data_IF_463985114146
#
_entry.id   IF_463985114146
#
_cell.length_a   1.000
_cell.length_b   1.000
_cell.length_c   1.000
_cell.angle_alpha   90.00
_cell.angle_beta   90.00
_cell.angle_gamma   90.00
#
_symmetry.space_group_name_H-M   'P 1'
#
loop_
_entity.id
_entity.type
_entity.pdbx_description
1 polymer ?
#
# COMPACT_ATOMS: atom_id res chain seq x y z
N UNK A 1 -19.19 -0.03 3.09
CA UNK A 1 -20.05 -0.95 4.22
C UNK A 1 -19.30 -1.47 5.11
N UNK A 2 -19.87 -1.42 6.70
CA UNK A 2 -19.18 -2.13 7.32
C UNK A 2 -20.01 -2.57 8.51
N UNK A 3 -20.09 -3.13 9.06
CA UNK A 3 -20.83 -3.99 10.40
C UNK A 3 -20.16 -3.15 12.04
N UNK A 4 -21.50 -2.99 12.91
CA UNK A 4 -21.53 -1.98 14.02
C UNK A 4 -20.24 -3.02 14.52
N UNK A 5 -19.93 -4.10 14.64
CA UNK A 5 -19.19 -5.20 15.89
C UNK A 5 -18.12 -5.21 14.76
N UNK A 6 -17.92 -5.14 13.99
CA UNK A 6 -16.52 -5.31 12.70
C UNK A 6 -16.04 -3.99 12.69
N UNK A 7 -14.85 -3.85 11.37
CA UNK A 7 -14.17 -2.74 11.33
C UNK A 7 -14.53 -2.10 10.39
N UNK A 8 -13.65 -1.01 10.24
CA UNK A 8 -14.21 0.23 9.28
C UNK A 8 -13.00 0.65 8.87
N UNK A 9 -12.96 0.80 7.58
CA UNK A 9 -11.89 0.73 6.33
C UNK A 9 -12.40 2.22 5.64
N UNK A 10 -11.18 2.41 5.91
CA UNK A 10 -11.55 3.83 4.66
C UNK A 10 -10.51 3.96 3.32
N UNK A 11 -10.95 3.68 2.51
CA UNK A 11 -9.81 3.62 1.03
C UNK A 11 -9.17 5.00 0.88
N UNK A 12 -7.86 5.30 1.23
CA UNK A 12 -7.47 6.42 0.95
C UNK A 12 -6.90 6.95 -0.34
N UNK A 13 -5.84 5.19 -0.71
CA UNK A 13 -5.33 6.05 -1.85
C UNK A 13 -4.75 4.72 -2.87
N UNK A 14 -4.34 4.80 -3.70
CA UNK A 14 -4.38 3.74 -4.78
C UNK A 14 -2.22 3.67 -5.01
N UNK A 15 -1.63 2.72 -4.36
CA UNK A 15 -0.73 3.12 -4.76
C UNK A 15 -0.09 2.02 -5.90
N UNK A 16 0.29 2.21 -7.00
CA UNK A 16 1.13 1.37 -7.93
C UNK A 16 2.13 1.17 -7.70
N UNK A 17 2.83 0.00 -8.09
CA UNK A 17 4.26 -0.17 -7.93
C UNK A 17 4.37 -0.56 -9.21
N UNK A 18 5.73 0.02 -9.27
CA UNK A 18 6.45 0.43 -10.68
C UNK A 18 7.60 -0.29 -11.00
N UNK A 19 8.17 -0.95 -12.14
CA UNK A 19 9.45 -1.12 -12.11
C UNK A 19 10.66 -0.30 -12.54
N UNK A 20 9.97 0.99 -12.89
CA UNK A 20 10.84 2.22 -13.35
C UNK A 20 10.38 3.61 -12.65
N UNK A 21 10.66 3.31 -11.60
CA UNK A 21 10.28 4.48 -10.79
C UNK A 21 10.66 5.97 -11.43
N UNK A 22 11.37 6.46 -12.02
CA UNK A 22 11.82 7.72 -12.79
C UNK A 22 11.04 7.67 -13.78
N UNK A 23 10.94 6.44 -14.90
CA UNK A 23 10.01 6.93 -15.84
C UNK A 23 8.57 6.63 -15.46
N UNK A 24 8.29 6.31 -14.40
CA UNK A 24 6.28 6.36 -14.57
C UNK A 24 6.10 7.87 -13.71
N UNK A 25 7.11 8.23 -12.80
CA UNK A 25 6.93 9.44 -12.23
C UNK A 25 6.71 10.63 -13.42
N UNK A 26 7.99 10.12 -14.05
CA UNK A 26 7.80 11.19 -15.13
C UNK A 26 6.85 10.94 -16.42
N UNK A 27 6.19 10.07 -16.48
CA UNK A 27 4.57 9.51 -17.32
C UNK A 27 3.23 10.34 -16.36
N UNK A 28 3.75 10.26 -15.19
CA UNK A 28 2.37 11.08 -14.37
C UNK A 28 2.29 12.36 -14.21
N UNK A 29 3.53 12.49 -13.85
CA UNK A 29 4.05 14.59 -13.44
C UNK A 29 4.02 15.28 -14.89
N UNK A 30 4.97 14.56 -16.08
CA UNK A 30 5.27 15.49 -16.53
C UNK A 30 3.94 15.17 -18.63
N UNK A 31 3.92 14.27 -18.52
CA UNK A 31 3.41 14.07 -19.61
C UNK A 31 1.72 14.25 -18.99
N UNK A 32 0.99 13.53 -18.06
CA UNK A 32 -0.54 13.50 -17.52
C UNK A 32 -0.50 14.67 -16.77
N UNK A 33 0.57 15.66 -16.42
CA UNK A 33 0.45 16.82 -15.96
C UNK A 33 -0.30 16.64 -14.26
N UNK A 34 -0.41 15.50 -13.50
CA UNK A 34 -0.39 15.48 -12.10
C UNK A 34 0.64 16.11 -10.88
N UNK A 35 0.40 16.91 -10.23
CA UNK A 35 0.91 17.49 -9.33
C UNK A 35 1.43 16.87 -8.14
N UNK A 36 2.67 16.36 -8.51
CA UNK A 36 3.00 15.87 -7.13
C UNK A 36 3.24 16.77 -5.81
N UNK A 37 2.84 16.13 -4.72
CA UNK A 37 2.77 16.50 -3.31
C UNK A 37 3.79 15.99 -2.40
N UNK A 38 4.37 14.78 -2.68
CA UNK A 38 5.93 15.04 -1.77
C UNK A 38 6.40 13.17 -2.60
N UNK A 39 7.88 13.53 -2.50
CA UNK A 39 8.53 12.96 -3.72
C UNK A 39 9.86 12.55 -2.95
N UNK A 40 10.24 11.16 -2.98
CA UNK A 40 11.25 11.03 -2.02
C UNK A 40 12.25 9.93 -3.20
N UNK A 41 13.43 10.50 -3.50
CA UNK A 41 14.33 9.78 -4.60
C UNK A 41 14.22 8.25 -4.20
N UNK A 42 15.05 8.63 -2.64
CA UNK A 42 15.67 7.81 -1.74
C UNK A 42 14.93 6.53 -2.04
N UNK A 43 13.88 6.62 -1.14
CA UNK A 43 12.69 5.23 -1.49
C UNK A 43 12.00 5.05 -2.41
N UNK A 44 12.37 5.95 -3.66
CA UNK A 44 11.54 5.73 -4.81
C UNK A 44 10.02 5.57 -4.56
N UNK A 45 9.67 6.40 -3.83
CA UNK A 45 8.39 7.32 -3.52
C UNK A 45 7.51 8.49 -4.46
N UNK A 46 6.51 8.33 -4.66
CA UNK A 46 5.92 9.55 -4.95
C UNK A 46 4.27 9.33 -4.48
N UNK A 47 4.02 10.61 -4.52
CA UNK A 47 2.54 10.77 -3.91
C UNK A 47 1.63 11.74 -4.85
N UNK A 48 1.21 11.91 -5.46
CA UNK A 48 0.27 12.62 -6.19
C UNK A 48 -0.65 13.12 -5.52
N UNK A 49 -0.96 14.20 -6.16
CA UNK A 49 -2.28 15.05 -5.61
C UNK A 49 -3.18 15.46 -7.00
N UNK A 50 -4.34 14.46 -7.21
CA UNK A 50 -5.13 14.55 -8.80
C UNK A 50 -6.75 14.72 -7.51
N UNK A 51 -6.75 15.78 -6.82
CA UNK A 51 -8.38 16.25 -6.50
C UNK A 51 -8.18 15.24 -4.94
N UNK A 52 -9.84 14.52 -5.32
CA UNK A 52 -9.51 13.71 -3.83
C UNK A 52 -8.91 12.56 -3.90
N UNK A 53 -8.69 12.32 -5.40
CA UNK A 53 -8.19 10.55 -5.36
C UNK A 53 -6.72 11.01 -5.76
N UNK A 54 -6.24 10.16 -4.45
CA UNK A 54 -4.93 9.87 -3.99
C UNK A 54 -4.30 8.91 -5.00
N UNK A 55 -3.10 9.23 -5.47
CA UNK A 55 -2.25 7.92 -6.01
C UNK A 55 -0.72 7.97 -5.67
N UNK A 56 -0.34 7.24 -5.19
CA UNK A 56 1.04 6.94 -4.47
C UNK A 56 1.80 6.08 -5.93
N UNK A 57 3.00 6.14 -5.94
CA UNK A 57 4.27 5.38 -6.56
C UNK A 57 4.73 4.77 -6.15
N UNK A 58 5.46 3.57 -5.81
CA UNK A 58 6.89 3.20 -5.00
C UNK A 58 7.35 2.08 -6.14
N UNK A 59 8.25 1.70 -5.90
CA UNK A 59 8.82 1.13 -6.83
C UNK A 59 8.48 -0.58 -6.52
N UNK A 60 8.83 -1.66 -6.98
CA UNK A 60 8.28 -3.18 -6.72
C UNK A 60 9.68 -3.91 -5.97
N UNK A 61 10.88 -3.34 -6.09
CA UNK A 61 11.92 -3.75 -5.19
C UNK A 61 11.44 -3.09 -3.55
N UNK A 62 11.56 -1.54 -3.69
CA UNK A 62 11.19 -1.56 -2.01
C UNK A 62 9.81 -1.86 -1.69
N UNK A 63 8.61 -2.08 -2.17
CA UNK A 63 7.96 -2.98 -1.40
C UNK A 63 8.24 -4.27 -1.17
N UNK A 64 9.29 -4.89 -1.74
CA UNK A 64 9.19 -6.31 -1.98
C UNK A 64 10.43 -6.72 -0.42
N UNK A 65 10.46 -4.97 -0.27
CA UNK A 65 11.41 -4.72 1.35
C UNK A 65 10.66 -4.61 2.45
N UNK A 66 9.63 -4.36 1.97
CA UNK A 66 8.68 -3.88 3.08
C UNK A 66 7.77 -5.58 3.42
N UNK A 67 7.10 -6.20 2.57
CA UNK A 67 6.89 -7.56 2.59
C UNK A 67 7.64 -8.60 2.55
N UNK A 68 8.80 -8.63 2.48
CA UNK A 68 9.68 -9.59 2.77
C UNK A 68 9.85 -9.96 1.16
N UNK A 69 11.04 -10.45 0.83
CA UNK A 69 11.45 -10.65 -1.01
C UNK A 69 10.78 -12.20 -1.02
N UNK A 70 10.54 -13.43 -0.44
CA UNK A 70 9.83 -14.20 -0.13
C UNK A 70 8.40 -14.46 -1.00
N UNK A 71 7.78 -13.38 -0.47
CA UNK A 71 6.38 -12.91 0.02
C UNK A 71 6.44 -11.78 -2.57
N UNK A 72 7.50 -11.92 -2.69
CA UNK A 72 7.17 -11.60 -3.99
C UNK A 72 6.85 -12.30 -4.84
N UNK A 73 6.00 -12.36 -5.94
CA UNK A 73 5.97 -13.46 -7.06
C UNK A 73 6.81 -13.48 -7.91
N UNK A 74 7.27 -14.84 -7.95
CA UNK A 74 8.56 -15.10 -9.23
C UNK A 74 8.37 -15.22 -10.30
N UNK A 75 7.03 -15.97 -10.79
CA UNK A 75 6.50 -16.21 -12.32
C UNK A 75 5.91 -14.80 -12.56
N UNK A 76 5.27 -13.52 -12.04
CA UNK A 76 4.59 -12.29 -12.17
C UNK A 76 3.25 -12.64 -12.41
N UNK A 77 2.36 -13.84 -12.16
CA UNK A 77 0.89 -13.88 -12.48
C UNK A 77 0.67 -13.24 -10.89
N UNK A 78 1.43 -13.73 -10.18
CA UNK A 78 0.35 -13.30 -9.06
C UNK A 78 1.23 -12.14 -8.10
N UNK A 79 1.83 -11.34 -9.33
CA UNK A 79 2.25 -10.17 -8.38
C UNK A 79 1.49 -8.98 -9.06
N UNK A 80 1.77 -8.66 -7.60
CA UNK A 80 0.72 -6.98 -7.75
C UNK A 80 1.18 -6.19 -8.29
N UNK A 81 0.94 -5.51 -9.20
CA UNK A 81 1.21 -3.91 -9.92
C UNK A 81 0.73 -2.95 -9.05
N UNK A 82 -0.14 -3.03 -8.12
CA UNK A 82 -0.84 -1.97 -7.36
C UNK A 82 -1.39 -2.65 -5.81
N UNK A 83 -1.15 -1.34 -4.32
CA UNK A 83 -2.15 -2.13 -3.94
C UNK A 83 -3.55 -1.09 -3.55
N UNK A 84 -4.24 -1.64 -2.63
CA UNK A 84 -5.21 -0.95 -2.06
C UNK A 84 -5.12 -0.20 -0.58
N UNK A 85 -4.96 1.20 0.00
CA UNK A 85 -4.26 1.47 0.95
C UNK A 85 -5.55 1.73 2.00
N UNK A 86 -5.53 0.97 2.87
CA UNK A 86 -7.13 1.96 3.76
C UNK A 86 -6.31 1.47 5.31
N UNK A 87 -7.12 3.20 5.63
CA UNK A 87 -6.95 3.68 6.86
C UNK A 87 -7.36 3.22 7.67
N UNK A 88 -7.24 2.80 9.09
CA UNK A 88 -7.96 2.07 9.93
C UNK A 88 -7.77 2.77 11.37
N UNK A 89 -8.95 2.87 12.47
CA UNK A 89 -8.43 3.28 13.43
C UNK A 89 -7.66 2.82 14.69
N UNK A 90 -7.29 1.27 14.43
CA UNK A 90 -6.24 0.71 15.47
C UNK A 90 -5.49 -0.59 14.41
N UNK A 91 -4.41 -0.06 13.86
CA UNK A 91 -4.24 -1.86 13.28
C UNK A 91 -3.81 -2.88 13.57
N UNK A 92 -3.57 -2.80 15.49
CA UNK A 92 -3.49 -4.64 15.75
C UNK A 92 -5.19 -4.94 15.91
N UNK A 93 -6.08 -4.18 16.37
CA UNK A 93 -7.38 -4.53 16.36
C UNK A 93 -7.61 -5.04 15.60
N UNK A 94 -7.69 -4.30 14.15
CA UNK A 94 -7.72 -5.08 12.94
C UNK A 94 -7.41 -5.98 12.58
N UNK A 95 -5.99 -5.76 12.57
CA UNK A 95 -5.33 -7.51 12.15
C UNK A 95 -5.95 -8.51 12.99
N UNK A 96 -6.15 -8.81 14.62
CA UNK A 96 -6.75 -9.42 15.28
C UNK A 96 -7.89 -9.89 14.81
N UNK A 97 -9.11 -8.71 14.02
CA UNK A 97 -10.39 -9.22 14.08
C UNK A 97 -10.01 -10.02 12.09
N UNK A 98 -9.47 -9.29 11.42
CA UNK A 98 -9.53 -9.93 10.21
C UNK A 98 -8.70 -11.64 10.11
N UNK A 99 -7.73 -12.10 10.92
CA UNK A 99 -6.98 -13.32 11.47
C UNK A 99 -8.19 -14.06 12.26
N UNK A 100 -8.71 -13.73 13.10
CA UNK A 100 -10.11 -14.39 13.36
C UNK A 100 -10.64 -15.19 12.34
N UNK A 101 -10.89 -13.86 11.50
CA UNK A 101 -11.69 -14.39 9.95
C UNK A 101 -11.01 -14.80 9.08
N UNK A 102 -9.92 -15.61 9.57
CA UNK A 102 -9.70 -16.43 8.24
C UNK A 102 -8.34 -15.52 7.24
N UNK A 103 -8.08 -14.24 7.70
CA UNK A 103 -7.50 -13.81 6.89
C UNK A 103 -6.16 -14.30 7.55
N UNK A 104 -4.96 -14.80 6.26
CA UNK A 104 -3.66 -14.87 6.22
C UNK A 104 -2.67 -13.54 5.99
N UNK A 105 -1.97 -13.11 7.12
CA UNK A 105 -1.50 -11.66 6.49
C UNK A 105 -0.23 -11.99 6.18
N UNK A 106 0.82 -11.04 5.21
CA UNK A 106 1.97 -11.05 4.44
C UNK A 106 2.98 -10.46 5.78
N UNK A 107 2.26 -9.33 6.56
CA UNK A 107 3.07 -8.82 7.53
C UNK A 107 2.36 -8.83 8.68
N UNK A 108 3.06 -8.83 9.81
CA UNK A 108 2.44 -8.17 11.16
C UNK A 108 2.42 -6.76 11.41
N UNK A 109 1.60 -6.12 12.15
CA UNK A 109 1.53 -5.02 12.58
C UNK A 109 2.96 -4.56 12.64
N UNK A 110 3.42 -3.39 12.02
CA UNK A 110 4.92 -2.84 12.29
C UNK A 110 4.81 -1.29 12.06
N UNK A 111 5.57 -0.60 12.84
CA UNK A 111 5.86 0.76 12.38
C UNK A 111 6.68 0.76 11.40
N UNK A 112 6.79 1.06 10.34
CA UNK A 112 7.86 2.28 9.80
C UNK A 112 7.71 3.60 9.77
N UNK A 113 8.71 4.09 10.46
CA UNK A 113 9.10 5.35 11.46
C UNK A 113 9.42 6.47 9.52
N UNK A 114 10.01 5.98 8.46
CA UNK A 114 10.24 6.26 7.22
C UNK A 114 9.15 6.94 6.74
N UNK A 115 7.68 5.84 6.97
CA UNK A 115 6.84 6.28 6.55
C UNK A 115 5.78 6.88 7.46
N UNK A 116 6.41 7.51 8.62
CA UNK A 116 5.20 7.81 9.84
C UNK A 116 4.28 6.71 9.83
N UNK A 117 4.21 5.47 9.55
CA UNK A 117 2.85 4.88 10.28
C UNK A 117 3.23 3.27 10.44
N UNK A 118 1.94 2.89 11.29
CA UNK A 118 2.23 1.63 11.98
C UNK A 118 1.15 0.71 10.43
N UNK A 119 1.76 -0.05 10.29
CA UNK A 119 1.33 -0.92 8.72
C UNK A 119 1.00 -2.35 8.62
N UNK A 120 0.54 -2.93 8.27
CA UNK A 120 0.12 -5.02 8.04
C UNK A 120 -0.29 -4.80 7.04
N UNK A 121 0.11 -5.97 6.19
CA UNK A 121 -0.29 -6.31 4.70
C UNK A 121 -0.77 -7.58 4.64
N UNK A 122 -2.30 -7.85 3.71
CA UNK A 122 -2.61 -8.97 3.98
C UNK A 122 -3.10 -9.01 2.17
N UNK A 123 -3.68 -10.30 1.47
CA UNK A 123 -3.78 -10.39 0.06
C UNK A 123 -5.63 -10.64 -0.10
N UNK A 124 -5.83 -10.01 -0.60
CA UNK A 124 -7.59 -10.78 -1.51
C UNK A 124 -7.37 -11.79 -1.87
N UNK A 125 -8.51 -12.66 -2.22
CA UNK A 125 -8.68 -13.74 -2.56
C UNK A 125 -7.99 -14.03 -4.02
N UNK A 126 -8.14 -13.01 -4.60
CA UNK A 126 -7.08 -12.90 -6.10
C UNK A 126 -5.75 -12.29 -6.10
N UNK A 127 -5.15 -12.64 -4.95
CA UNK A 127 -3.85 -12.00 -4.65
C UNK A 127 -3.69 -10.82 -4.96
N UNK A 128 -4.72 -9.91 -4.77
CA UNK A 128 -4.19 -8.68 -4.62
C UNK A 128 -3.54 -8.12 -3.45
N UNK A 129 -2.58 -7.11 -3.56
CA UNK A 129 -1.82 -7.02 -2.24
C UNK A 129 -2.67 -5.54 -1.47
N UNK A 130 -3.20 -5.87 -0.22
CA UNK A 130 -3.74 -5.00 0.90
C UNK A 130 -2.97 -4.32 1.83
N UNK A 131 -2.93 -2.81 2.41
CA UNK A 131 -2.16 -2.87 2.99
C UNK A 131 -3.33 -2.27 4.58
N UNK A 132 -3.61 -2.26 5.19
CA UNK A 132 -3.62 -1.70 6.21
C UNK A 132 -2.91 -0.25 7.08
N UNK A 133 -3.21 0.77 7.61
CA UNK A 133 -2.53 1.59 8.43
C UNK A 133 -3.10 3.02 9.25
N UNK A 134 -2.09 3.24 10.23
CA UNK A 134 -2.91 4.66 10.49
C UNK A 134 -1.22 5.24 10.83
N UNK A 135 -1.81 6.53 10.70
CA UNK A 135 -0.63 7.49 11.13
C UNK A 135 0.45 7.92 12.43
N UNK A 136 1.27 7.54 12.47
CA UNK A 136 2.23 7.31 14.33
C UNK A 136 1.87 8.56 14.71
#
# INVERSE_FOLDING_TARGET
>A
MYHEEGIKLKLLQIRLLVNDFKKSTEFYRDLLGIPISWYEEEMEYALFNNGETKIEILSQNAMAEVIGKENRSLDGESQSNFLLQFEVQNVDKTYDYLRENGVEFVTEPHDRKEWRSRIAHFRDPDKNLIEIYKML
#
